data_IF_324987086250
#
_entry.id   IF_324987086250
#
_cell.length_a   1.000
_cell.length_b   1.000
_cell.length_c   1.000
_cell.angle_alpha   90.00
_cell.angle_beta   90.00
_cell.angle_gamma   90.00
#
_symmetry.space_group_name_H-M   'P 1'
#
loop_
_entity.id
_entity.type
_entity.pdbx_description
1 polymer ?
#
# COMPACT_ATOMS: atom_id res chain seq x y z
N UNK A 1 11.31 0.21 2.69
CA UNK A 1 10.69 0.72 3.63
C UNK A 1 10.67 0.11 5.16
N UNK A 2 11.68 1.15 6.27
CA UNK A 2 12.18 0.53 6.84
C UNK A 2 10.87 0.73 8.32
N UNK A 3 10.70 -0.30 8.42
CA UNK A 3 9.35 -0.55 9.56
C UNK A 3 9.51 0.10 11.15
N UNK A 4 10.82 -0.18 11.50
CA UNK A 4 11.48 0.59 12.47
C UNK A 4 11.70 1.79 12.74
N UNK A 5 12.22 2.53 11.50
CA UNK A 5 12.07 4.57 11.38
C UNK A 5 10.63 4.45 11.46
N UNK A 6 9.71 4.01 10.95
CA UNK A 6 8.39 4.47 10.78
C UNK A 6 7.53 4.40 11.98
N UNK A 7 8.15 3.28 12.94
CA UNK A 7 7.58 3.63 14.33
C UNK A 7 8.02 4.56 14.68
N UNK A 8 9.29 4.55 14.85
CA UNK A 8 9.62 5.65 15.69
C UNK A 8 9.23 7.17 15.53
N UNK A 9 9.36 7.60 14.12
CA UNK A 9 9.05 8.67 13.17
C UNK A 9 7.28 8.80 13.63
N UNK A 10 6.36 7.76 13.70
CA UNK A 10 4.74 8.43 14.25
C UNK A 10 5.32 8.41 16.01
N UNK A 11 6.12 7.97 16.61
CA UNK A 11 5.98 8.19 18.31
C UNK A 11 6.72 9.32 18.31
N UNK A 12 7.53 10.10 17.47
CA UNK A 12 7.70 11.58 17.68
C UNK A 12 6.70 12.42 17.17
N UNK A 13 6.08 11.87 16.16
CA UNK A 13 4.69 12.94 15.74
C UNK A 13 3.55 12.75 16.40
N UNK A 14 3.34 11.68 17.26
CA UNK A 14 2.29 11.61 17.69
C UNK A 14 2.16 11.53 19.51
N UNK A 15 3.22 11.32 19.79
CA UNK A 15 3.57 11.28 21.25
C UNK A 15 3.30 9.77 21.75
N UNK A 16 2.63 8.73 20.76
CA UNK A 16 2.71 7.10 21.42
C UNK A 16 2.91 6.60 20.23
N UNK A 17 3.47 4.89 21.36
CA UNK A 17 3.45 4.06 19.87
C UNK A 17 3.03 3.65 19.05
N UNK A 18 2.81 3.48 17.60
CA UNK A 18 1.96 2.86 16.70
C UNK A 18 1.31 1.68 17.37
N UNK A 19 -0.04 1.45 17.27
CA UNK A 19 -0.84 0.30 17.33
C UNK A 19 -0.37 -0.89 16.30
N UNK A 20 -0.33 -1.02 15.61
CA UNK A 20 -0.78 -1.75 14.16
C UNK A 20 0.40 -0.77 13.22
N UNK A 21 1.13 -1.78 11.97
CA UNK A 21 1.49 -1.57 10.62
C UNK A 21 0.60 -2.20 9.77
N UNK A 22 -0.20 -1.42 8.62
CA UNK A 22 -0.61 -2.36 7.82
C UNK A 22 0.32 -2.28 6.69
N UNK A 23 0.50 -2.81 5.69
CA UNK A 23 1.16 -3.01 4.27
C UNK A 23 0.00 -3.53 3.58
N UNK A 24 0.01 -2.92 2.04
CA UNK A 24 -0.45 -3.27 1.12
C UNK A 24 0.08 -3.07 -0.08
N UNK A 25 0.43 -3.97 -1.07
CA UNK A 25 1.62 -3.96 -2.11
C UNK A 25 0.79 -3.03 -3.48
N UNK A 26 1.57 -1.87 -3.94
CA UNK A 26 1.36 -2.03 -4.91
C UNK A 26 1.26 -3.04 -6.37
N UNK A 27 0.21 -2.78 -7.01
CA UNK A 27 0.31 -3.59 -8.29
C UNK A 27 0.33 -3.29 -9.94
N UNK A 28 1.19 -3.59 -10.25
CA UNK A 28 0.65 -3.75 -11.92
C UNK A 28 0.17 -4.41 -12.52
N UNK A 29 -0.46 -3.87 -13.87
CA UNK A 29 -1.22 -4.63 -14.73
C UNK A 29 0.02 -5.09 -15.54
N UNK A 30 -0.42 -6.56 -16.30
CA UNK A 30 0.67 -6.73 -17.57
C UNK A 30 -0.33 -6.71 -19.00
N UNK A 31 -1.72 -6.94 -18.80
CA UNK A 31 -2.43 -6.13 -19.61
C UNK A 31 -3.84 -6.44 -19.41
N UNK A 32 -4.78 -5.15 -20.33
CA UNK A 32 -5.97 -4.84 -19.79
C UNK A 32 -6.29 -3.43 -19.39
N UNK A 33 -5.45 -2.66 -19.66
CA UNK A 33 -5.53 -0.89 -19.56
C UNK A 33 -7.09 -0.47 -19.79
N UNK A 34 -7.42 0.46 -19.65
CA UNK A 34 -9.01 1.15 -19.69
C UNK A 34 -10.17 0.38 -19.55
N UNK A 35 -10.23 -1.44 -19.75
CA UNK A 35 -11.40 -1.91 -19.88
C UNK A 35 -11.88 -2.66 -18.25
N UNK A 36 -11.24 -2.06 -17.25
CA UNK A 36 -11.56 -2.35 -16.33
C UNK A 36 -12.91 -1.64 -15.64
N UNK A 37 -13.15 -0.45 -15.89
CA UNK A 37 -14.09 0.52 -15.67
C UNK A 37 -15.46 0.18 -16.61
N UNK A 38 -15.01 -0.64 -17.53
CA UNK A 38 -16.22 -1.13 -18.10
C UNK A 38 -16.51 -2.52 -18.48
N UNK A 39 -15.97 -3.16 -17.01
CA UNK A 39 -16.17 -4.96 -16.65
C UNK A 39 -15.32 -5.69 -17.63
N UNK A 40 -14.60 -5.39 -18.22
CA UNK A 40 -13.65 -6.00 -18.86
C UNK A 40 -12.35 -6.76 -17.74
N UNK A 41 -11.92 -7.73 -18.18
CA UNK A 41 -11.10 -8.87 -17.60
C UNK A 41 -9.76 -8.18 -17.75
N UNK A 42 -8.74 -7.93 -16.79
CA UNK A 42 -7.39 -7.60 -16.56
C UNK A 42 -6.39 -8.53 -16.09
N UNK A 43 -5.47 -8.62 -16.24
CA UNK A 43 -4.12 -9.74 -15.86
C UNK A 43 -2.96 -8.51 -14.86
N UNK A 44 -3.27 -8.42 -13.63
CA UNK A 44 -2.40 -7.76 -12.43
C UNK A 44 -1.61 -8.82 -12.17
N UNK A 45 -0.23 -8.48 -11.60
CA UNK A 45 0.89 -8.94 -10.89
C UNK A 45 1.41 -8.19 -9.65
#
# INVERSE_FOLDING_TARGET
>A
MNIAQLKQDFLAEFGRPAHAVYFAPGRVNLIGEHIDYNGGRVLPA
#
